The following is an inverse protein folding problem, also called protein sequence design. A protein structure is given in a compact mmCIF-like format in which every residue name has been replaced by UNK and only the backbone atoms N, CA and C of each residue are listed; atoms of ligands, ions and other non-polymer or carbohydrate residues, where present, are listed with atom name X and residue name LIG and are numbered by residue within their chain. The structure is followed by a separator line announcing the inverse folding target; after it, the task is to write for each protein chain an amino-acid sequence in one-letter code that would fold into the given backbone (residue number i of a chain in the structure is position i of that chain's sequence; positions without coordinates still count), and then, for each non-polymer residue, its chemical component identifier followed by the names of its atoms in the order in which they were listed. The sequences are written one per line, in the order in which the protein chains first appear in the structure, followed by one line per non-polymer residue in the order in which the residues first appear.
data_IF_261528249945
#
_entry.id   IF_261528249945
#
_cell.length_a   1.000
_cell.length_b   1.000
_cell.length_c   1.000
_cell.angle_alpha   90.00
_cell.angle_beta   90.00
_cell.angle_gamma   90.00
#
_symmetry.space_group_name_H-M   'P 1'
#
loop_
_entity.id
_entity.type
_entity.pdbx_description
1 polymer ?
#
# COMPACT_ATOMS: atom_id res chain seq x y z
N UNK A 1 -0.52 -24.92 -8.89
CA UNK A 1 -0.22 -23.09 -8.41
C UNK A 1 -1.30 -22.96 -7.15
N UNK A 2 -0.39 -23.08 -6.34
CA UNK A 2 -1.75 -22.75 -4.86
C UNK A 2 -1.58 -20.89 -4.84
N UNK A 3 -3.00 -20.29 -5.28
CA UNK A 3 -3.53 -19.46 -5.10
C UNK A 3 -3.84 -19.44 -3.85
N UNK A 4 -3.66 -18.40 -3.17
CA UNK A 4 -4.16 -18.32 -1.60
C UNK A 4 -4.74 -16.24 -1.96
N UNK A 5 -5.99 -16.45 -0.98
CA UNK A 5 -6.30 -15.06 -0.81
C UNK A 5 -6.30 -15.17 1.19
N UNK A 6 -5.61 -13.95 1.33
CA UNK A 6 -5.21 -13.90 3.46
C UNK A 6 -5.42 -12.56 3.32
N UNK A 7 -5.74 -12.60 4.98
CA UNK A 7 -5.81 -10.68 5.34
C UNK A 7 -4.86 -10.64 6.02
N UNK A 8 -4.12 -9.75 6.31
CA UNK A 8 -2.99 -9.19 7.31
C UNK A 8 -3.16 -7.92 7.41
N UNK A 9 -2.53 -7.55 8.75
CA UNK A 9 -2.16 -6.26 8.81
C UNK A 9 -0.57 -6.02 8.92
N UNK A 10 0.11 -4.65 8.68
CA UNK A 10 0.86 -4.42 8.45
C UNK A 10 1.16 -2.57 8.22
N UNK A 11 2.46 -2.07 8.59
CA UNK A 11 2.78 -1.21 7.96
C UNK A 11 3.80 -0.72 6.98
N UNK A 12 3.42 0.09 6.12
CA UNK A 12 4.06 0.47 4.92
C UNK A 12 5.13 1.33 5.08
N UNK A 13 6.36 0.70 5.13
CA UNK A 13 7.85 1.28 5.50
C UNK A 13 8.36 2.05 4.85
N UNK A 14 8.41 1.49 2.89
CA UNK A 14 9.03 2.52 1.84
C UNK A 14 8.55 2.01 1.12
N UNK A 15 8.45 2.47 -0.52
CA UNK A 15 7.73 2.23 -1.41
C UNK A 15 9.41 1.95 -2.48
N UNK A 16 8.91 0.67 -3.03
CA UNK A 16 10.19 0.31 -3.87
C UNK A 16 9.94 1.06 -5.30
N UNK A 17 11.09 2.03 -6.03
CA UNK A 17 10.67 2.38 -6.93
C UNK A 17 11.86 2.06 -8.38
N UNK A 18 12.22 0.94 -7.75
CA UNK A 18 13.19 0.75 -9.17
C UNK A 18 12.46 0.05 -10.24
N UNK A 19 11.01 -0.74 -9.84
CA UNK A 19 10.67 -0.92 -11.18
C UNK A 19 9.71 0.14 -11.70
N UNK A 20 9.78 1.19 -11.58
CA UNK A 20 8.68 2.33 -11.30
C UNK A 20 7.44 2.52 -10.64
N UNK A 21 6.78 2.96 -10.30
CA UNK A 21 5.65 3.37 -10.26
C UNK A 21 4.00 3.16 -10.99
N UNK A 22 4.59 2.87 -11.89
CA UNK A 22 2.98 2.69 -13.11
C UNK A 22 3.69 2.10 -14.34
N UNK A 23 2.75 1.43 -14.73
CA UNK A 23 2.87 1.21 -16.22
C UNK A 23 1.87 0.93 -17.45
N UNK A 24 2.38 1.34 -18.63
CA UNK A 24 1.72 1.36 -19.66
C UNK A 24 0.46 -0.14 -19.97
N UNK A 25 -1.05 0.74 -19.62
CA UNK A 25 -2.16 -0.51 -19.93
C UNK A 25 -2.43 -0.13 -21.23
N UNK A 26 -3.09 -1.14 -21.68
CA UNK A 26 -4.21 -1.44 -22.40
C UNK A 26 -5.60 -0.53 -21.47
N UNK A 27 -6.38 0.20 -22.86
CA UNK A 27 -7.70 0.96 -22.60
C UNK A 27 -8.67 -0.03 -22.71
N UNK A 28 -8.47 -1.63 -23.00
CA UNK A 28 -9.82 -2.23 -22.83
C UNK A 28 -9.85 -3.58 -21.62
N UNK A 29 -8.54 -3.44 -21.48
CA UNK A 29 -8.17 -5.19 -20.87
C UNK A 29 -7.78 -4.73 -19.47
N UNK A 30 -6.89 -3.42 -19.45
CA UNK A 30 -6.39 -2.86 -18.01
C UNK A 30 -5.09 -3.83 -18.08
N UNK A 31 -4.35 -4.21 -18.94
CA UNK A 31 -3.27 -5.37 -19.15
C UNK A 31 -2.18 -4.56 -19.28
N UNK A 32 -1.02 -4.87 -19.03
CA UNK A 32 0.24 -4.09 -19.14
C UNK A 32 0.53 -4.47 -20.45
N UNK A 33 0.90 -3.47 -21.45
CA UNK A 33 1.53 -3.31 -22.93
C UNK A 33 2.89 -4.26 -22.89
N UNK A 34 3.55 -5.04 -23.84
CA UNK A 34 4.58 -4.93 -24.15
C UNK A 34 4.93 -3.92 -25.25
N UNK A 35 6.48 -3.75 -24.89
CA UNK A 35 6.75 -2.65 -25.82
C UNK A 35 7.68 -3.25 -26.55
N UNK A 36 8.20 -2.48 -27.95
CA UNK A 36 8.77 -3.04 -29.07
C UNK A 36 9.18 -1.44 -30.06
N UNK A 37 10.37 -1.83 -30.68
CA UNK A 37 10.88 -0.29 -30.76
C UNK A 37 10.19 0.60 -31.59
N UNK A 38 8.92 0.78 -32.17
CA UNK A 38 7.89 1.28 -32.95
C UNK A 38 6.88 0.86 -32.67
N UNK A 39 6.13 0.07 -31.24
CA UNK A 39 4.84 -0.35 -31.21
C UNK A 39 5.12 -0.98 -29.88
N UNK A 40 3.60 -0.76 -29.92
CA UNK A 40 3.24 -1.28 -28.34
C UNK A 40 2.12 -2.31 -28.80
N UNK A 41 1.78 -4.18 -28.18
CA UNK A 41 0.94 -4.97 -27.89
C UNK A 41 0.51 -5.02 -26.76
N UNK A 42 -0.62 -5.36 -27.10
CA UNK A 42 -1.53 -6.00 -25.95
C UNK A 42 -1.84 -7.67 -26.20
N UNK A 43 -0.79 -8.32 -25.37
CA UNK A 43 -1.16 -9.45 -25.58
C UNK A 43 -1.96 -10.09 -25.09
N UNK A 44 -3.34 -9.72 -24.33
CA UNK A 44 -4.29 -10.15 -23.71
C UNK A 44 -5.54 -9.47 -24.81
N UNK A 45 -5.36 -9.05 -25.88
CA UNK A 45 -6.37 -8.14 -26.79
C UNK A 45 -5.97 -8.86 -28.33
N UNK A 46 -5.28 -9.38 -28.20
CA UNK A 46 -4.31 -9.43 -29.49
C UNK A 46 -4.21 -8.14 -30.28
N UNK A 47 -4.04 -6.96 -29.98
CA UNK A 47 -4.19 -5.68 -30.56
C UNK A 47 -2.65 -4.74 -30.46
N UNK A 48 -2.48 -4.13 -31.57
CA UNK A 48 -1.62 -2.65 -31.19
C UNK A 48 -2.01 -1.42 -31.59
N UNK A 49 -2.18 -0.91 -30.34
CA UNK A 49 -3.04 0.32 -29.86
C UNK A 49 -1.66 1.65 -30.30
N UNK A 50 -2.33 2.39 -30.44
CA UNK A 50 -1.62 3.56 -30.97
C UNK A 50 -1.15 4.48 -29.53
N UNK A 51 -2.11 3.97 -28.68
CA UNK A 51 -2.02 5.07 -27.01
C UNK A 51 -2.24 3.65 -26.03
N UNK A 52 -1.36 4.13 -24.80
CA UNK A 52 -1.87 3.44 -23.58
C UNK A 52 -2.32 4.71 -22.67
N UNK A 53 -2.98 3.53 -21.59
CA UNK A 53 -3.10 4.27 -20.74
C UNK A 53 -2.27 3.93 -18.98
N UNK A 54 -1.70 5.37 -18.83
CA UNK A 54 -0.86 4.60 -17.32
C UNK A 54 -1.63 4.41 -16.52
N UNK A 55 -0.99 3.61 -15.41
CA UNK A 55 -2.05 2.67 -14.11
C UNK A 55 -0.59 2.15 -12.77
N UNK A 56 -0.93 2.67 -11.90
CA UNK A 56 -0.07 2.25 -10.66
C UNK A 56 0.18 0.39 -10.77
N UNK A 57 1.54 0.77 -10.35
CA UNK A 57 1.73 -0.24 -9.74
C UNK A 57 2.96 -0.22 -8.84
N UNK A 58 2.44 0.43 -7.62
CA UNK A 58 3.55 0.98 -6.62
C UNK A 58 3.95 -0.57 -5.61
N UNK A 59 5.12 -0.67 -5.66
CA UNK A 59 5.78 -1.98 -4.71
C UNK A 59 5.95 -0.70 -3.35
N UNK A 60 5.24 -1.80 -2.74
CA UNK A 60 4.83 -1.27 -1.00
C UNK A 60 5.97 -2.34 -0.39
N UNK A 61 6.81 -1.86 0.52
CA UNK A 61 7.47 -2.68 1.87
C UNK A 61 6.38 -2.92 3.00
N UNK A 62 6.22 -3.70 3.54
CA UNK A 62 5.20 -3.80 4.40
C UNK A 62 5.88 -4.69 5.62
N UNK A 63 6.17 -3.84 6.65
CA UNK A 63 6.41 -4.45 8.13
C UNK A 63 5.04 -4.95 8.76
N UNK A 64 5.52 -6.29 9.23
CA UNK A 64 4.23 -6.77 10.42
C UNK A 64 5.43 -6.79 11.52
N UNK A 65 5.10 -7.01 12.79
CA UNK A 65 6.03 -7.76 14.25
C UNK A 65 7.20 -8.36 13.81
N UNK A 66 7.67 -9.51 13.18
CA UNK A 66 8.39 -10.55 12.80
C UNK A 66 9.35 -9.85 11.37
N UNK A 67 8.68 -9.55 9.98
CA UNK A 67 9.20 -9.32 8.87
C UNK A 67 8.95 -8.20 7.75
N UNK A 68 9.68 -8.15 6.74
CA UNK A 68 9.53 -7.32 5.86
C UNK A 68 8.79 -8.28 4.55
N UNK A 69 7.93 -7.69 3.95
CA UNK A 69 7.49 -8.53 2.72
C UNK A 69 7.28 -7.62 1.58
N UNK A 70 7.17 -7.62 0.68
CA UNK A 70 7.41 -6.69 -0.46
C UNK A 70 5.83 -7.26 -1.28
N UNK A 71 4.73 -6.03 -1.24
CA UNK A 71 3.56 -6.25 -1.83
C UNK A 71 3.34 -5.47 -3.11
N UNK A 72 2.42 -5.64 -3.77
CA UNK A 72 2.38 -4.80 -5.19
C UNK A 72 0.72 -4.21 -5.15
N UNK A 73 0.62 -2.73 -5.46
CA UNK A 73 -0.66 -2.16 -5.01
C UNK A 73 -0.91 -1.57 -6.56
N UNK A 74 -1.96 -2.12 -7.31
CA UNK A 74 -2.20 -1.71 -8.50
C UNK A 74 -3.28 -0.59 -8.67
N UNK A 75 -3.07 -0.12 -9.85
CA UNK A 75 -4.28 0.85 -10.34
C UNK A 75 -5.98 1.07 -9.37
N UNK A 76 -6.24 0.06 -9.23
CA UNK A 76 -7.76 0.30 -8.45
C UNK A 76 -7.79 0.44 -7.54
N UNK A 77 -7.16 0.27 -6.37
CA UNK A 77 -6.99 0.20 -4.80
C UNK A 77 -5.92 1.58 -4.93
N UNK A 78 -4.74 1.36 -5.17
CA UNK A 78 -4.00 2.53 -5.54
C UNK A 78 -4.53 3.96 -5.64
N UNK A 79 -5.56 4.45 -6.91
CA UNK A 79 -5.88 5.15 -7.12
C UNK A 79 -7.64 5.55 -6.07
N UNK A 80 -8.05 4.17 -5.49
CA UNK A 80 -8.96 4.62 -4.56
C UNK A 80 -8.08 5.41 -3.58
N UNK A 81 -7.34 5.49 -2.95
CA UNK A 81 -6.75 5.58 -1.85
C UNK A 81 -6.01 7.17 -2.06
N UNK A 82 -5.36 7.53 -3.04
CA UNK A 82 -4.34 8.31 -3.29
C UNK A 82 -5.23 9.63 -3.94
N UNK A 83 -6.70 9.25 -4.31
CA UNK A 83 -7.87 10.28 -4.72
C UNK A 83 -7.53 10.85 -6.18
N UNK A 84 -6.13 10.16 -6.92
CA UNK A 84 -5.51 10.34 -8.06
C UNK A 84 -5.33 9.48 -8.48
N UNK A 85 -5.59 9.43 -10.51
CA UNK A 85 -5.23 8.26 -11.00
C UNK A 85 -3.53 8.47 -11.73
N UNK A 86 -3.06 7.62 -11.96
CA UNK A 86 -1.58 7.20 -12.08
C UNK A 86 -1.67 8.28 -13.68
N UNK A 87 -2.45 8.47 -14.43
CA UNK A 87 -2.33 9.02 -15.82
C UNK A 87 -2.38 11.02 -15.32
N UNK A 88 -2.98 11.23 -14.31
CA UNK A 88 -3.23 12.07 -13.96
C UNK A 88 -1.59 12.67 -13.08
N UNK A 89 -1.06 11.79 -12.53
CA UNK A 89 0.30 12.16 -11.17
C UNK A 89 1.48 11.77 -12.54
N UNK A 90 1.40 10.93 -13.67
CA UNK A 90 2.50 10.96 -14.57
C UNK A 90 2.48 12.14 -15.06
N UNK A 91 1.46 13.13 -15.58
CA UNK A 91 1.58 14.32 -16.49
C UNK A 91 2.67 15.31 -15.69
N UNK A 92 2.95 15.43 -14.54
CA UNK A 92 3.79 16.48 -13.67
C UNK A 92 4.88 15.56 -13.60
N UNK A 93 5.23 14.59 -14.29
CA UNK A 93 6.60 13.11 -13.93
C UNK A 93 7.13 12.80 -14.83
N UNK A 94 7.34 13.67 -15.77
CA UNK A 94 7.47 13.51 -17.18
C UNK A 94 8.46 12.30 -17.65
N UNK A 95 9.31 11.99 -16.70
CA UNK A 95 10.59 10.90 -16.55
C UNK A 95 9.71 9.99 -15.95
N UNK A 96 9.71 9.08 -16.06
CA UNK A 96 9.15 7.40 -15.42
C UNK A 96 10.03 6.92 -14.43
N UNK A 97 11.38 8.13 -14.13
CA UNK A 97 12.67 7.58 -12.78
C UNK A 97 12.03 8.18 -12.00
N UNK A 98 11.39 9.61 -12.50
CA UNK A 98 10.90 10.70 -11.22
C UNK A 98 10.26 10.08 -10.90
N UNK A 99 10.57 9.75 -9.51
CA UNK A 99 9.67 9.65 -8.27
C UNK A 99 8.40 10.16 -7.72
N UNK A 100 6.98 10.01 -7.83
CA UNK A 100 5.98 11.22 -6.97
C UNK A 100 6.32 11.18 -5.87
N UNK A 101 6.80 12.21 -5.22
CA UNK A 101 6.49 12.21 -3.43
C UNK A 101 4.86 12.21 -2.94
N UNK A 102 4.21 12.47 -3.87
CA UNK A 102 3.29 12.13 -3.07
C UNK A 102 2.55 10.72 -2.87
N UNK A 103 3.33 9.54 -3.27
CA UNK A 103 3.24 8.48 -3.19
C UNK A 103 3.56 7.84 -1.57
N UNK A 104 4.60 9.03 -1.23
CA UNK A 104 4.87 8.54 0.15
C UNK A 104 3.51 8.81 1.39
N UNK A 105 2.55 9.15 1.07
CA UNK A 105 1.67 9.43 1.52
C UNK A 105 1.12 8.15 2.54
N UNK A 106 1.43 7.08 1.91
CA UNK A 106 0.71 5.63 2.48
C UNK A 106 2.01 5.18 3.55
N UNK A 107 3.32 5.83 3.40
CA UNK A 107 4.67 5.61 4.43
C UNK A 107 4.17 5.80 6.01
N UNK A 108 5.13 4.69 6.22
CA UNK A 108 4.22 5.13 8.05
C UNK A 108 3.09 4.74 8.54
N UNK A 109 2.07 4.07 7.64
CA UNK A 109 0.71 4.29 7.94
C UNK A 109 0.29 3.01 8.06
N UNK A 110 -0.36 2.38 8.55
CA UNK A 110 -1.02 1.13 9.25
C UNK A 110 -1.99 0.71 8.17
N UNK A 111 -2.59 -0.35 7.77
CA UNK A 111 -3.27 -0.81 7.10
C UNK A 111 -4.03 -2.35 7.11
N UNK A 112 -5.22 -2.69 7.38
CA UNK A 112 -5.45 -4.32 6.76
C UNK A 112 -5.41 -3.98 5.57
N UNK A 113 -4.38 -5.53 4.63
CA UNK A 113 -4.78 -5.63 3.08
C UNK A 113 -5.24 -6.74 3.11
N UNK A 114 -5.94 -6.86 2.51
CA UNK A 114 -6.57 -8.21 1.63
C UNK A 114 -5.31 -8.52 -0.07
N UNK A 115 -5.14 -9.77 0.79
CA UNK A 115 -3.75 -9.91 -0.64
C UNK A 115 -4.14 -11.31 -0.77
N UNK A 116 -3.36 -11.06 -2.60
CA UNK A 116 -3.35 -12.60 -3.02
C UNK A 116 -2.05 -13.13 -3.06
N UNK A 117 -1.66 -14.22 -2.82
CA UNK A 117 -0.45 -14.73 -2.94
C UNK A 117 -0.12 -15.80 -3.94
N UNK A 118 0.79 -15.36 -5.11
CA UNK A 118 0.62 -15.94 -6.28
C UNK A 118 2.25 -16.87 -5.84
N UNK A 119 2.40 -18.50 -6.62
CA UNK A 119 3.78 -18.79 -5.85
C UNK A 119 4.01 -18.72 -7.76
N UNK A 120 5.42 -18.07 -8.17
CA UNK A 120 5.86 -17.96 -9.46
C UNK A 120 6.83 -19.58 -9.48
N UNK A 121 7.59 -19.82 -10.55
CA UNK A 121 8.12 -21.14 -10.58
C UNK A 121 9.47 -20.94 -9.75
N UNK A 122 9.83 -21.97 -9.04
CA UNK A 122 10.94 -22.19 -8.22
C UNK A 122 12.13 -21.73 -8.75
N UNK A 123 12.69 -21.39 -9.97
CA UNK A 123 14.02 -20.92 -10.74
C UNK A 123 13.73 -19.40 -10.32
N UNK A 124 12.79 -18.74 -9.56
CA UNK A 124 12.70 -17.04 -9.59
C UNK A 124 13.47 -17.18 -8.04
N UNK A 125 14.66 -15.88 -8.44
CA UNK A 125 15.37 -15.07 -6.67
C UNK A 125 13.93 -14.89 -6.10
N UNK A 126 12.64 -14.66 -6.54
CA UNK A 126 11.63 -14.42 -5.13
C UNK A 126 10.31 -15.12 -5.97
N UNK A 127 10.32 -16.33 -5.38
CA UNK A 127 9.05 -17.16 -5.85
C UNK A 127 7.32 -16.71 -4.97
N UNK A 128 7.44 -15.72 -4.71
CA UNK A 128 6.04 -15.35 -4.43
C UNK A 128 5.40 -13.58 -4.42
N UNK A 129 4.83 -13.87 -5.86
CA UNK A 129 4.48 -12.61 -5.64
C UNK A 129 2.94 -12.37 -5.07
N UNK A 130 3.09 -11.07 -4.07
CA UNK A 130 1.89 -10.88 -3.11
C UNK A 130 1.22 -9.52 -3.68
N UNK A 131 0.20 -9.69 -4.13
CA UNK A 131 -0.88 -8.43 -5.01
C UNK A 131 -1.93 -7.98 -3.67
N UNK A 132 -2.03 -6.95 -3.53
CA UNK A 132 -2.88 -5.79 -2.55
C UNK A 132 -4.10 -6.36 -3.52
N UNK A 133 -5.33 -6.74 -2.88
CA UNK A 133 -6.70 -6.74 -3.17
C UNK A 133 -7.62 -5.70 -2.76
N UNK A 134 -7.49 -5.91 -1.75
CA UNK A 134 -8.16 -4.06 -0.90
C UNK A 134 -7.42 -4.05 -0.16
N UNK A 135 -7.42 -2.53 0.33
CA UNK A 135 -6.36 -1.66 1.08
C UNK A 135 -7.98 -1.07 2.02
N UNK A 136 -7.23 -1.10 3.54
CA UNK A 136 -8.32 -0.32 4.22
C UNK A 136 -7.65 0.22 5.49
N UNK A 137 -7.72 1.59 5.82
CA UNK A 137 -6.87 2.53 6.38
C UNK A 137 -8.02 2.74 7.49
N UNK A 138 -8.80 2.47 8.22
CA UNK A 138 -10.13 3.01 8.80
C UNK A 138 -9.38 2.40 10.05
N UNK A 139 -9.49 3.17 11.18
CA UNK A 139 -8.58 2.66 12.48
C UNK A 139 -9.73 2.19 13.13
N UNK A 140 -10.91 2.26 13.18
CA UNK A 140 -12.18 2.04 13.61
C UNK A 140 -12.09 0.24 13.31
N UNK A 141 -12.01 0.05 12.08
CA UNK A 141 -11.74 -1.35 11.76
C UNK A 141 -10.52 -2.07 11.84
N UNK A 142 -9.44 -1.13 11.80
CA UNK A 142 -8.48 -2.00 12.15
C UNK A 142 -8.24 -2.16 14.09
N UNK A 143 -8.69 -1.37 14.55
CA UNK A 143 -9.01 -1.62 15.86
C UNK A 143 -9.51 -3.08 16.77
N UNK A 144 -10.42 -3.02 15.78
CA UNK A 144 -11.40 -4.26 15.74
C UNK A 144 -10.99 -5.69 15.41
N UNK A 145 -9.83 -5.41 14.17
CA UNK A 145 -9.01 -6.29 13.67
C UNK A 145 -7.97 -6.85 14.24
N UNK A 146 -7.47 -6.03 14.89
CA UNK A 146 -6.02 -6.14 15.92
C UNK A 146 -6.86 -6.88 17.30
N UNK A 147 -7.89 -6.12 18.00
CA UNK A 147 -8.41 -7.02 18.96
C UNK A 147 -8.63 -8.56 19.20
N UNK A 148 -9.20 -9.09 17.87
CA UNK A 148 -10.03 -9.96 17.45
C UNK A 148 -8.70 -11.02 17.24
N UNK A 149 -7.75 -10.52 16.72
CA UNK A 149 -6.71 -10.93 16.34
C UNK A 149 -5.41 -11.16 17.45
N UNK A 150 -5.56 -10.56 18.51
CA UNK A 150 -4.87 -10.09 19.38
C UNK A 150 -3.38 -9.79 18.94
N UNK A 151 -3.14 -9.14 17.82
CA UNK A 151 -2.20 -8.71 17.20
C UNK A 151 -1.52 -7.10 17.98
N UNK A 152 -0.23 -7.64 18.09
CA UNK A 152 0.26 -6.45 19.78
C UNK A 152 0.57 -5.31 18.62
N UNK A 153 -0.06 -3.70 18.46
CA UNK A 153 0.41 -2.63 17.30
C UNK A 153 1.29 -2.11 18.72
N UNK A 154 2.63 -2.17 18.59
CA UNK A 154 3.73 -1.15 19.60
C UNK A 154 3.04 0.18 19.11
N UNK A 155 2.43 0.63 18.00
CA UNK A 155 2.21 2.19 18.11
C UNK A 155 0.90 3.14 18.46
N UNK A 156 0.07 1.58 19.00
CA UNK A 156 -1.36 2.32 19.38
C UNK A 156 -0.28 2.62 20.94
N UNK A 157 0.32 2.27 21.09
CA UNK A 157 0.48 1.96 23.04
C UNK A 157 1.02 3.08 23.38
N UNK A 158 1.88 3.85 22.45
CA UNK A 158 2.28 5.54 22.21
C UNK A 158 1.30 7.01 22.49
N UNK A 159 -0.06 6.56 21.12
CA UNK A 159 -0.55 7.51 21.88
C UNK A 159 -1.76 7.59 23.27
N UNK A 160 -1.78 6.16 23.75
CA UNK A 160 -2.58 6.13 24.97
C UNK A 160 -1.71 5.98 26.06
N UNK A 161 -0.35 6.32 25.79
CA UNK A 161 0.58 6.37 26.87
C UNK A 161 0.55 8.25 27.22
N UNK A 162 0.67 8.75 26.09
CA UNK A 162 -0.03 9.93 26.09
C UNK A 162 -1.27 10.99 26.59
N UNK A 163 -2.25 10.05 26.29
CA UNK A 163 -3.32 10.32 27.10
C UNK A 163 -3.09 9.63 28.35
N UNK A 164 -2.73 8.82 29.18
CA UNK A 164 -2.66 8.40 30.48
C UNK A 164 -1.48 9.44 31.04
N UNK A 165 -0.81 10.65 30.70
CA UNK A 165 0.01 11.58 31.03
C UNK A 165 -1.11 12.60 31.01
N UNK A 166 -1.62 13.15 30.38
CA UNK A 166 -2.62 14.31 30.65
C UNK A 166 -3.41 13.54 31.76
N UNK A 167 -4.27 12.84 31.49
CA UNK A 167 -5.03 12.41 32.42
C UNK A 167 -4.61 12.82 34.17
N UNK A 168 -3.37 12.30 34.64
CA UNK A 168 -2.89 12.63 35.62
C UNK A 168 -2.41 13.68 36.46
N UNK A 169 -2.34 15.33 35.44
CA UNK A 169 -1.86 15.76 35.65
C UNK A 169 -3.02 17.16 35.75
N UNK A 170 -4.37 16.50 35.80
CA UNK A 170 -5.53 17.30 36.15
C UNK A 170 -5.87 17.09 37.66
N UNK A 171 -5.47 16.55 38.35
CA UNK A 171 -6.19 15.84 39.42
C UNK A 171 -5.23 16.98 40.35
N UNK A 172 -5.54 18.27 41.02
CA UNK A 172 -4.60 18.86 41.73
C UNK A 172 -6.16 19.35 42.88
N UNK A 173 -6.46 18.26 43.86
CA UNK A 173 -7.37 18.80 45.15
C UNK A 173 -7.18 19.91 45.62
N UNK A 174 -8.16 21.03 45.98
CA UNK A 174 -7.86 22.31 46.15
C UNK A 174 -7.56 21.67 47.96
N UNK A 175 -6.72 22.07 48.78
CA UNK A 175 -6.05 22.63 49.96
C UNK A 175 -7.17 23.64 50.74
N UNK A 176 -7.92 22.70 51.51
CA UNK A 176 -9.00 23.69 52.58
C UNK A 176 -7.81 24.36 53.56
N UNK A 177 -7.35 25.93 53.72
CA UNK A 177 -6.76 26.14 54.51
C UNK A 177 -7.92 27.01 55.75
N UNK A 178 -8.11 26.12 56.63
CA UNK A 178 -8.55 26.80 58.29
C UNK A 178 -7.61 27.85 59.12
N UNK A 179 -7.95 29.07 58.78
CA UNK A 179 -7.14 29.82 60.13
C UNK A 179 -7.84 31.20 60.06
#
# INVERSE_FOLDING_TARGET
MCNGTYVTYGTVVAIDYKSGWWYKSCKHCFHALKESENSIHCVTCDTFPNSHVPRFSINLRVADELDTASFILYDKEASKYLGVSASNMSLFHVNKNEYPQELNTSVDKNFIFKISVKMEDINAFQPCIIVVLKLCADNSIISKFLDKHKIYNKNLVHENSELITILSDSTETPKITNS
#
